data_IF_474950200439
#
_entry.id   IF_474950200439
#
_cell.length_a   1.000
_cell.length_b   1.000
_cell.length_c   1.000
_cell.angle_alpha   90.00
_cell.angle_beta   90.00
_cell.angle_gamma   90.00
#
_symmetry.space_group_name_H-M   'P 1'
#
loop_
_entity.id
_entity.type
_entity.pdbx_description
1 polymer ?
#
# COMPACT_ATOMS: atom_id res chain seq x y z
N UNK A 1 19.22 -2.49 8.72
CA UNK A 1 18.96 -1.14 7.81
C UNK A 1 18.90 0.46 8.54
N UNK A 2 18.84 0.52 9.53
CA UNK A 2 18.87 1.65 10.79
C UNK A 2 20.52 1.97 10.97
N UNK A 3 21.15 0.80 11.49
CA UNK A 3 22.43 0.95 12.07
C UNK A 3 23.43 1.26 11.26
N UNK A 4 22.64 1.30 9.85
CA UNK A 4 24.02 2.07 8.77
C UNK A 4 23.23 2.80 7.67
N UNK A 5 22.15 3.81 7.95
CA UNK A 5 21.56 4.91 7.74
C UNK A 5 22.81 5.60 7.00
N UNK A 6 22.64 6.12 5.60
CA UNK A 6 21.53 5.83 4.98
C UNK A 6 21.46 4.97 3.66
N UNK A 7 22.54 4.31 3.46
CA UNK A 7 22.71 3.38 2.51
C UNK A 7 23.40 1.89 2.44
N UNK A 8 23.18 1.76 4.06
CA UNK A 8 24.34 0.27 4.74
C UNK A 8 23.60 -0.79 4.41
N UNK A 9 22.77 -1.18 3.36
CA UNK A 9 22.46 -2.84 2.65
C UNK A 9 22.08 -2.63 1.58
N UNK A 10 23.04 -1.66 0.43
CA UNK A 10 22.92 -1.36 -0.63
C UNK A 10 23.73 -2.44 -1.07
N UNK A 11 22.98 -3.63 -1.90
CA UNK A 11 24.21 -4.76 -2.55
C UNK A 11 24.73 -4.44 -3.86
N UNK A 12 24.25 -3.23 -4.75
CA UNK A 12 24.63 -2.75 -5.88
C UNK A 12 25.56 -1.60 -5.97
N UNK A 13 26.28 -1.30 -6.75
CA UNK A 13 26.65 0.07 -6.74
C UNK A 13 25.57 1.24 -6.81
N UNK A 14 25.61 2.11 -5.80
CA UNK A 14 24.44 2.98 -5.28
C UNK A 14 24.79 4.39 -7.12
N UNK A 15 25.69 4.72 -7.20
CA UNK A 15 26.13 5.74 -8.29
C UNK A 15 26.48 5.41 -10.01
N UNK A 16 26.24 3.98 -10.16
CA UNK A 16 25.96 2.77 -11.35
C UNK A 16 24.56 2.89 -11.68
N UNK A 17 24.66 2.09 -10.61
CA UNK A 17 23.33 1.20 -10.80
C UNK A 17 21.72 2.36 -10.31
N UNK A 18 21.98 2.45 -8.82
CA UNK A 18 21.17 3.54 -8.37
C UNK A 18 20.51 4.29 -9.21
N UNK A 19 19.00 4.21 -9.22
CA UNK A 19 18.13 4.99 -10.62
C UNK A 19 17.29 5.95 -9.70
N UNK A 20 16.77 6.02 -8.18
CA UNK A 20 15.84 5.95 -7.56
C UNK A 20 15.75 5.64 -6.11
N UNK A 21 15.64 6.95 -5.06
CA UNK A 21 15.52 6.56 -4.06
C UNK A 21 14.01 6.73 -2.63
N UNK A 22 13.45 5.94 -1.74
CA UNK A 22 12.24 6.28 -1.15
C UNK A 22 12.59 6.15 0.32
N UNK A 23 11.55 6.42 1.19
CA UNK A 23 11.97 6.15 2.74
C UNK A 23 10.40 6.11 3.13
N UNK A 24 11.02 5.29 4.31
CA UNK A 24 9.32 5.08 4.91
C UNK A 24 9.31 6.63 6.02
N UNK A 25 7.63 6.87 6.36
CA UNK A 25 8.32 8.01 6.87
C UNK A 25 8.90 8.70 8.16
N UNK A 26 10.07 7.24 9.02
CA UNK A 26 10.82 8.10 9.78
C UNK A 26 10.20 8.41 11.55
N UNK A 27 8.87 7.80 11.77
CA UNK A 27 8.48 8.66 12.74
C UNK A 27 9.11 7.71 14.12
N UNK A 28 9.95 6.75 14.02
CA UNK A 28 10.62 6.35 15.03
C UNK A 28 12.28 7.03 15.04
N UNK A 29 11.91 8.19 14.11
CA UNK A 29 13.60 8.97 14.39
C UNK A 29 14.27 9.03 12.93
N UNK A 30 14.80 7.62 12.77
CA UNK A 30 15.90 7.41 11.59
C UNK A 30 14.80 6.92 10.12
N UNK A 31 14.41 7.19 9.07
CA UNK A 31 13.86 6.50 8.20
C UNK A 31 14.71 5.26 7.42
N UNK A 32 13.26 4.36 7.17
CA UNK A 32 14.77 3.40 6.13
C UNK A 32 14.28 3.98 5.18
N UNK A 33 15.18 3.69 4.65
CA UNK A 33 15.59 4.54 3.01
C UNK A 33 16.36 3.07 2.46
N UNK A 34 15.05 3.15 0.95
CA UNK A 34 15.61 2.24 -0.07
C UNK A 34 15.68 2.49 -1.67
N UNK A 35 17.35 2.13 -1.94
CA UNK A 35 17.33 2.41 -3.19
C UNK A 35 16.79 1.40 -4.41
N UNK A 36 16.77 1.84 -5.77
CA UNK A 36 16.03 1.03 -6.59
C UNK A 36 16.99 1.28 -7.48
N UNK A 37 17.16 -0.07 -8.50
CA UNK A 37 17.75 0.16 -9.65
C UNK A 37 16.84 0.44 -10.75
N UNK A 38 17.10 0.47 -12.24
CA UNK A 38 16.18 0.74 -13.10
C UNK A 38 15.20 -0.96 -13.54
N UNK A 39 15.78 -1.89 -13.24
CA UNK A 39 14.59 -3.49 -12.98
C UNK A 39 14.02 -3.19 -11.37
N UNK A 40 14.57 -3.11 -10.55
CA UNK A 40 13.44 -2.89 -9.23
C UNK A 40 12.63 -1.08 -9.57
N UNK A 41 12.50 -0.90 -10.40
CA UNK A 41 11.68 0.24 -10.93
C UNK A 41 10.40 -0.66 -11.91
N UNK A 42 10.93 -1.47 -12.82
CA UNK A 42 10.37 -1.80 -13.78
C UNK A 42 9.39 -2.95 -12.86
N UNK A 43 10.12 -4.01 -12.47
CA UNK A 43 9.29 -4.76 -11.49
C UNK A 43 8.75 -4.26 -10.59
N UNK A 44 8.39 -3.59 -10.08
CA UNK A 44 7.57 -2.65 -9.43
C UNK A 44 6.40 -2.57 -9.90
N UNK A 45 6.54 -1.49 -11.10
CA UNK A 45 5.87 -1.16 -11.95
C UNK A 45 4.44 -1.94 -12.80
N UNK A 46 5.48 -3.43 -12.76
CA UNK A 46 4.67 -4.70 -13.55
C UNK A 46 3.89 -5.49 -12.33
N UNK A 47 4.56 -5.32 -11.02
CA UNK A 47 3.43 -5.59 -9.84
C UNK A 47 2.25 -4.91 -9.33
N UNK A 48 2.51 -3.52 -9.36
CA UNK A 48 1.18 -2.83 -9.39
C UNK A 48 0.38 -2.85 -10.62
N UNK A 49 0.81 -2.65 -11.79
CA UNK A 49 0.21 -3.22 -13.00
C UNK A 49 -0.67 -4.93 -13.11
N UNK A 50 0.18 -5.54 -12.21
CA UNK A 50 -0.71 -6.83 -11.94
C UNK A 50 -2.07 -6.63 -11.06
N UNK A 51 -1.76 -6.14 -9.91
CA UNK A 51 -2.62 -5.45 -8.91
C UNK A 51 -3.45 -4.95 -9.20
N UNK A 52 -3.71 -3.94 -10.38
CA UNK A 52 -5.04 -3.24 -10.81
C UNK A 52 -5.80 -4.18 -11.70
N UNK A 53 -4.93 -5.06 -12.43
CA UNK A 53 -5.71 -6.10 -13.28
C UNK A 53 -6.31 -6.95 -12.69
N UNK A 54 -5.92 -7.52 -11.23
CA UNK A 54 -6.23 -8.15 -10.75
C UNK A 54 -7.65 -7.78 -9.81
N UNK A 55 -8.13 -6.68 -9.66
CA UNK A 55 -9.20 -6.09 -9.87
C UNK A 55 -10.08 -5.45 -10.45
N UNK A 56 -10.02 -5.96 -11.87
CA UNK A 56 -10.53 -5.39 -13.36
C UNK A 56 -10.26 -4.25 -13.50
N UNK A 57 -9.53 -3.41 -13.53
CA UNK A 57 -8.93 -2.47 -14.34
C UNK A 57 -8.46 -2.79 -15.13
N UNK A 58 -8.21 -2.15 -16.35
CA UNK A 58 -8.14 -2.24 -17.64
C UNK A 58 -7.02 -1.18 -18.77
N UNK A 59 -6.86 -0.85 -19.61
CA UNK A 59 -6.34 -0.08 -20.63
C UNK A 59 -7.11 1.07 -20.87
N UNK A 60 -8.37 0.66 -20.57
CA UNK A 60 -9.61 1.34 -20.99
C UNK A 60 -9.85 2.02 -19.67
N UNK A 61 -9.56 2.08 -18.90
CA UNK A 61 -9.91 3.01 -17.62
C UNK A 61 -9.12 4.10 -17.95
N UNK A 62 -9.59 4.97 -16.89
CA UNK A 62 -9.32 6.21 -16.24
C UNK A 62 -8.93 5.99 -14.79
N UNK A 63 -7.04 5.85 -14.29
CA UNK A 63 -7.03 5.64 -12.71
C UNK A 63 -6.75 7.15 -12.36
N UNK A 64 -7.30 7.68 -11.24
CA UNK A 64 -6.84 8.66 -10.55
C UNK A 64 -5.87 7.85 -9.43
N UNK A 65 -5.15 8.81 -9.33
CA UNK A 65 -4.31 8.52 -7.88
C UNK A 65 -4.15 9.88 -7.55
N UNK A 66 -4.87 9.81 -5.91
CA UNK A 66 -5.20 10.58 -4.88
C UNK A 66 -3.82 10.66 -3.44
N UNK A 67 -2.86 9.78 -3.94
CA UNK A 67 -1.60 9.71 -3.02
C UNK A 67 -0.78 11.23 -3.09
N UNK A 68 0.07 11.22 -2.05
CA UNK A 68 0.85 12.21 -2.42
C UNK A 68 1.90 11.36 -2.80
N UNK A 69 3.14 12.66 -3.46
CA UNK A 69 4.07 11.91 -4.49
C UNK A 69 5.41 12.67 -3.78
N UNK A 70 6.76 11.97 -3.70
CA UNK A 70 7.80 12.24 -3.10
C UNK A 70 8.45 11.08 -2.64
N UNK A 71 9.20 11.29 -1.61
CA UNK A 71 9.86 10.15 -0.73
C UNK A 71 8.71 8.38 -0.70
N UNK A 72 7.52 8.88 -0.61
CA UNK A 72 6.65 7.98 0.19
C UNK A 72 6.58 7.31 -1.20
N UNK A 73 6.15 5.45 -1.15
CA UNK A 73 6.34 4.93 -2.34
C UNK A 73 4.68 4.83 -3.19
N UNK A 74 3.50 5.14 -1.95
CA UNK A 74 2.20 5.26 -2.57
C UNK A 74 1.70 5.87 -4.02
N UNK A 75 2.08 7.23 -3.92
CA UNK A 75 2.12 7.82 -5.09
C UNK A 75 2.79 7.21 -6.75
N UNK A 76 4.09 7.46 -6.36
CA UNK A 76 4.99 7.31 -7.98
C UNK A 76 4.46 5.00 -8.24
N UNK A 77 4.05 4.58 -7.06
CA UNK A 77 4.01 2.78 -7.22
C UNK A 77 2.53 2.89 -7.98
N UNK A 78 1.71 3.72 -7.81
CA UNK A 78 0.56 3.50 -8.52
C UNK A 78 0.43 4.05 -9.40
N UNK A 79 1.25 5.34 -9.92
CA UNK A 79 1.26 5.96 -11.01
C UNK A 79 2.00 4.95 -11.88
N UNK A 80 2.85 4.64 -11.75
CA UNK A 80 3.74 3.93 -13.28
C UNK A 80 2.87 2.62 -13.17
N UNK A 81 2.62 1.80 -12.09
CA UNK A 81 1.56 0.65 -12.00
C UNK A 81 0.75 1.04 -12.84
N UNK A 82 -0.33 1.76 -12.81
CA UNK A 82 -1.04 2.23 -14.32
C UNK A 82 -1.42 2.24 -15.33
N UNK A 83 0.39 3.61 -15.93
CA UNK A 83 0.95 3.47 -16.86
C UNK A 83 1.44 2.24 -17.50
N UNK A 84 2.15 1.12 -16.40
CA UNK A 84 2.51 0.17 -17.44
C UNK A 84 1.19 -0.87 -17.55
N UNK A 85 0.01 -0.77 -16.84
CA UNK A 85 -1.27 -1.53 -17.58
C UNK A 85 -1.35 -0.86 -18.81
N UNK A 86 -1.42 0.52 -19.11
CA UNK A 86 -1.86 1.38 -20.19
C UNK A 86 -3.13 2.03 -20.06
N UNK A 87 -3.54 2.21 -18.64
CA UNK A 87 -4.52 2.98 -17.72
C UNK A 87 -4.64 4.64 -17.91
N UNK A 88 -5.46 5.50 -18.51
CA UNK A 88 -5.31 6.60 -18.62
C UNK A 88 -4.74 6.98 -17.13
N UNK A 89 -3.58 7.40 -16.90
CA UNK A 89 -3.41 8.23 -15.56
C UNK A 89 -3.46 9.58 -14.72
N UNK A 90 -4.19 9.49 -13.99
CA UNK A 90 -4.66 10.74 -13.58
C UNK A 90 -3.56 11.44 -12.28
N UNK A 91 -2.49 11.82 -12.33
CA UNK A 91 -1.45 12.49 -11.21
C UNK A 91 -2.15 13.32 -10.13
N UNK A 92 -3.30 12.89 -9.52
CA UNK A 92 -3.95 13.99 -9.07
C UNK A 92 -3.32 14.66 -7.79
N UNK A 93 -2.88 14.10 -7.30
CA UNK A 93 -1.69 14.19 -5.75
C UNK A 93 -3.10 13.94 -4.86
N UNK A 94 -2.68 14.44 -3.60
CA UNK A 94 -3.23 14.47 -2.57
C UNK A 94 -3.50 15.95 -1.91
N UNK A 95 -4.81 15.96 -1.13
CA UNK A 95 -5.48 17.43 -0.96
C UNK A 95 -6.51 17.63 -1.62
N UNK A 96 -6.85 18.85 -1.57
CA UNK A 96 -7.77 19.32 -2.13
C UNK A 96 -9.48 18.50 -2.66
N UNK A 97 -9.56 18.22 -1.67
CA UNK A 97 -11.16 17.13 -2.17
C UNK A 97 -12.05 17.71 -3.28
N UNK A 98 -12.48 18.81 -3.27
CA UNK A 98 -12.98 19.42 -4.38
C UNK A 98 -12.35 19.32 -5.69
N UNK A 99 -11.05 19.53 -5.75
CA UNK A 99 -10.38 19.33 -6.97
C UNK A 99 -10.07 17.75 -7.46
N UNK A 100 -10.41 16.99 -6.73
CA UNK A 100 -10.50 15.99 -6.87
C UNK A 100 -11.56 15.29 -7.52
N UNK A 101 -12.51 15.65 -6.84
CA UNK A 101 -13.87 15.15 -7.49
C UNK A 101 -14.65 16.11 -8.62
N UNK A 102 -13.86 16.75 -8.80
CA UNK A 102 -13.72 17.97 -10.51
C UNK A 102 -12.94 16.79 -11.45
N UNK A 103 -11.81 16.26 -10.80
CA UNK A 103 -11.13 15.57 -12.11
C UNK A 103 -12.06 14.13 -12.32
N UNK A 104 -12.32 13.55 -11.27
CA UNK A 104 -13.12 12.57 -11.02
C UNK A 104 -14.00 12.68 -12.23
N UNK A 105 -15.35 14.00 -12.48
CA UNK A 105 -16.38 14.30 -13.46
C UNK A 105 -15.61 14.51 -14.33
N UNK A 106 -14.58 15.46 -14.79
CA UNK A 106 -14.52 15.83 -16.01
C UNK A 106 -13.28 14.87 -16.75
N UNK A 107 -12.52 13.94 -16.29
CA UNK A 107 -11.88 13.21 -16.99
C UNK A 107 -12.44 11.77 -17.10
N UNK A 108 -13.54 11.61 -16.19
CA UNK A 108 -14.38 10.07 -16.12
C UNK A 108 -13.80 9.26 -15.64
N UNK A 109 -12.75 9.98 -14.46
CA UNK A 109 -12.04 8.60 -13.59
C UNK A 109 -13.00 7.05 -13.79
N UNK A 110 -12.42 6.15 -14.04
CA UNK A 110 -13.04 4.43 -13.47
C UNK A 110 -12.52 4.38 -12.31
N UNK A 111 -11.47 4.25 -12.28
CA UNK A 111 -10.92 4.25 -11.30
C UNK A 111 -9.98 4.63 -9.81
N UNK A 112 -10.11 4.71 -8.70
CA UNK A 112 -9.73 5.77 -7.70
C UNK A 112 -8.70 4.93 -6.89
N UNK A 113 -7.43 6.01 -6.82
CA UNK A 113 -6.51 5.15 -4.99
C UNK A 113 -6.74 5.99 -4.24
N UNK A 114 -6.85 5.30 -2.99
CA UNK A 114 -7.11 6.42 -1.77
C UNK A 114 -6.92 6.16 -0.87
N UNK A 115 -6.49 6.42 0.36
CA UNK A 115 -6.49 5.81 1.77
C UNK A 115 -7.77 5.56 2.68
N UNK A 116 -8.27 4.48 2.96
CA UNK A 116 -9.64 4.44 3.77
C UNK A 116 -10.07 5.80 4.26
N UNK A 117 -9.49 6.28 5.27
CA UNK A 117 -10.17 7.73 5.66
C UNK A 117 -10.26 9.09 5.03
N UNK A 118 -9.45 8.91 3.69
CA UNK A 118 -9.59 9.57 2.88
C UNK A 118 -10.99 9.36 1.75
N UNK A 119 -11.17 8.35 1.75
CA UNK A 119 -12.77 7.94 0.75
C UNK A 119 -13.22 8.37 1.49
N UNK A 120 -13.60 8.26 3.01
CA UNK A 120 -14.85 8.44 3.85
C UNK A 120 -15.21 10.25 3.65
N UNK A 121 -13.92 10.81 3.49
CA UNK A 121 -13.94 12.42 3.37
C UNK A 121 -14.41 12.73 1.98
N UNK A 122 -13.46 12.06 1.14
CA UNK A 122 -14.22 12.27 -0.48
C UNK A 122 -15.59 12.11 -0.43
N UNK A 123 -16.54 11.04 0.04
CA UNK A 123 -17.72 10.73 -0.35
C UNK A 123 -18.47 11.65 0.74
N UNK A 124 -18.01 12.28 2.09
CA UNK A 124 -18.76 13.76 2.16
C UNK A 124 -18.52 14.69 1.26
N UNK A 125 -17.68 15.09 1.20
CA UNK A 125 -17.36 16.45 0.16
C UNK A 125 -18.01 16.51 -1.04
N UNK A 126 -18.81 15.07 -1.81
CA UNK A 126 -19.44 14.96 -2.54
C UNK A 126 -21.01 15.04 -2.01
N UNK A 127 -21.16 15.00 -1.03
CA UNK A 127 -22.63 15.30 -0.17
C UNK A 127 -22.55 16.75 -0.59
N UNK A 128 -21.59 17.41 0.93
CA UNK A 128 -20.99 18.61 0.24
C UNK A 128 -21.25 19.50 -0.44
N UNK A 129 -21.46 19.14 -2.06
CA UNK A 129 -21.07 19.64 -3.12
C UNK A 129 -22.14 19.73 -3.95
N UNK A 130 -23.31 18.57 -3.22
CA UNK A 130 -24.71 18.10 -4.24
C UNK A 130 -24.29 17.49 -5.18
N UNK A 131 -23.41 16.45 -5.08
CA UNK A 131 -23.09 15.09 -6.40
C UNK A 131 -22.95 13.97 -5.79
N UNK A 132 -24.20 13.36 -6.44
CA UNK A 132 -24.05 12.10 -6.28
C UNK A 132 -22.99 11.34 -7.06
N UNK A 133 -22.13 10.78 -5.97
CA UNK A 133 -21.43 10.01 -6.23
C UNK A 133 -21.52 8.51 -7.50
N UNK A 134 -22.48 8.23 -7.49
CA UNK A 134 -23.09 7.09 -8.53
C UNK A 134 -23.81 7.55 -9.75
N UNK A 135 -23.87 9.05 -10.06
CA UNK A 135 -23.82 9.98 -11.36
C UNK A 135 -22.48 9.66 -11.61
N UNK A 136 -21.74 9.44 -11.44
CA UNK A 136 -20.26 9.23 -11.87
C UNK A 136 -20.01 8.09 -12.68
N UNK A 137 -18.57 8.45 -13.33
CA UNK A 137 -17.78 7.10 -13.89
C UNK A 137 -17.69 6.21 -12.95
N UNK A 138 -17.03 6.34 -11.81
CA UNK A 138 -16.12 5.66 -11.03
C UNK A 138 -16.58 4.38 -10.09
N UNK A 139 -16.30 3.34 -10.71
CA UNK A 139 -16.68 1.89 -10.65
C UNK A 139 -15.91 1.61 -9.64
N UNK A 140 -14.54 1.31 -9.05
CA UNK A 140 -13.28 0.86 -8.96
C UNK A 140 -12.77 1.61 -7.66
N UNK A 141 -12.64 1.64 -6.34
CA UNK A 141 -11.96 2.20 -5.26
C UNK A 141 -10.77 1.10 -5.04
N UNK A 142 -9.37 1.31 -4.95
CA UNK A 142 -8.09 0.98 -4.21
C UNK A 142 -7.65 1.44 -3.19
N UNK A 143 -7.99 0.62 -2.33
CA UNK A 143 -7.78 1.22 -0.69
C UNK A 143 -6.45 0.23 -0.25
N UNK A 144 -5.49 0.92 0.65
CA UNK A 144 -4.47 0.72 1.40
C UNK A 144 -3.99 1.32 2.39
N UNK A 145 -2.89 1.50 3.21
CA UNK A 145 -2.12 2.20 3.49
C UNK A 145 -2.64 2.27 5.35
N UNK A 146 -3.86 2.47 5.15
CA UNK A 146 -4.27 2.21 7.11
C UNK A 146 -4.85 1.12 7.04
N UNK A 147 -5.16 0.40 8.71
CA UNK A 147 -5.77 -0.74 8.78
C UNK A 147 -7.55 0.05 8.68
N UNK A 148 -8.40 -0.75 8.11
CA UNK A 148 -9.82 -0.80 8.05
C UNK A 148 -10.11 -2.11 8.08
N UNK A 149 -11.74 -2.22 8.85
CA UNK A 149 -12.73 -2.98 9.09
C UNK A 149 -13.31 -3.49 7.26
N UNK A 150 -14.10 -4.63 7.44
CA UNK A 150 -15.08 -4.77 6.61
C UNK A 150 -16.38 -3.63 6.50
N UNK A 151 -17.32 -3.67 8.03
CA UNK A 151 -17.92 -3.06 7.84
C UNK A 151 -17.11 -1.51 6.93
N UNK A 152 -16.44 -0.91 7.49
CA UNK A 152 -15.63 -0.08 7.09
C UNK A 152 -15.87 0.79 4.89
N UNK A 153 -14.93 -0.85 4.84
CA UNK A 153 -15.29 -1.35 3.29
C UNK A 153 -16.36 -1.32 2.63
N UNK A 154 -17.40 -1.54 3.24
CA UNK A 154 -18.40 -1.71 3.00
C UNK A 154 -19.34 -0.14 3.55
N UNK A 155 -19.02 0.47 4.14
CA UNK A 155 -19.46 1.87 4.08
C UNK A 155 -19.11 2.52 2.79
N UNK A 156 -17.67 2.43 2.79
CA UNK A 156 -17.38 3.66 1.72
C UNK A 156 -17.90 3.12 0.47
N UNK A 157 -18.04 1.63 0.14
CA UNK A 157 -18.70 1.21 -1.36
C UNK A 157 -20.07 1.50 -1.12
N UNK A 158 -20.80 2.20 -0.04
CA UNK A 158 -22.21 2.37 -0.41
C UNK A 158 -22.06 4.09 -0.58
N UNK A 159 -21.13 4.52 0.31
CA UNK A 159 -21.09 5.67 0.28
C UNK A 159 -20.77 6.68 -1.17
N UNK A 160 -19.67 5.84 -1.88
CA UNK A 160 -19.03 5.98 -3.29
C UNK A 160 -20.10 5.42 -4.70
N UNK A 161 -20.78 4.54 -4.16
CA UNK A 161 -21.67 3.61 -5.04
C UNK A 161 -20.53 2.71 -6.18
N UNK A 162 -19.17 2.09 -5.58
CA UNK A 162 -17.96 1.71 -5.81
C UNK A 162 -17.97 0.33 -5.41
N UNK A 163 -16.90 -0.48 -5.98
CA UNK A 163 -16.20 -1.32 -5.26
C UNK A 163 -15.29 -1.29 -4.92
N UNK A 164 -14.64 -1.45 -3.68
CA UNK A 164 -13.47 -1.48 -3.02
C UNK A 164 -12.69 -2.34 -2.19
N UNK A 165 -11.37 -2.18 -3.20
CA UNK A 165 -10.21 -3.58 -3.21
C UNK A 165 -9.10 -3.26 -1.99
N UNK A 166 -8.63 -4.36 -1.52
CA UNK A 166 -7.72 -3.67 -0.38
C UNK A 166 -6.22 -3.79 -0.65
N UNK A 167 -5.34 -3.12 -0.84
CA UNK A 167 -3.76 -3.71 -1.02
C UNK A 167 -3.29 -3.15 0.45
N UNK A 168 -1.64 -4.13 -0.01
CA UNK A 168 -1.00 -4.59 0.93
C UNK A 168 0.51 -3.95 0.11
N UNK A 169 1.25 -2.96 1.16
CA UNK A 169 2.65 -2.90 0.49
C UNK A 169 3.17 -1.91 2.14
N UNK A 170 4.44 -1.57 1.95
CA UNK A 170 5.41 -1.22 2.64
C UNK A 170 6.74 -0.92 2.03
N UNK A 171 7.38 0.33 2.51
CA UNK A 171 8.23 0.73 1.96
C UNK A 171 9.50 -0.41 1.18
N UNK A 172 9.58 -0.79 2.55
CA UNK A 172 10.97 -1.85 2.69
C UNK A 172 10.76 -2.67 1.49
N UNK A 173 9.21 -3.10 0.35
CA UNK A 173 9.03 -4.26 0.13
C UNK A 173 8.62 -3.48 -1.59
N UNK A 174 9.27 -2.03 -1.91
CA UNK A 174 8.87 -1.38 -2.97
C UNK A 174 7.83 -0.50 -2.38
N UNK A 175 6.89 -0.82 -1.51
CA UNK A 175 5.72 0.12 -1.71
C UNK A 175 4.47 -0.95 -1.68
N UNK A 176 3.13 -0.17 -2.47
CA UNK A 176 2.03 -0.91 -2.81
C UNK A 176 2.63 -2.19 -4.06
N UNK A 177 1.72 -2.90 -4.24
CA UNK A 177 1.69 -4.11 -4.59
C UNK A 177 2.60 -5.52 -3.97
N UNK A 178 2.73 -5.51 -2.87
CA UNK A 178 3.09 -6.60 -2.26
C UNK A 178 2.12 -7.72 -2.18
N UNK A 179 0.98 -7.33 -1.89
CA UNK A 179 -0.04 -7.88 -1.69
C UNK A 179 -1.77 -7.89 -2.42
N UNK A 180 -3.11 -7.73 -2.77
CA UNK A 180 -3.61 -7.15 -3.45
C UNK A 180 -4.67 -8.49 -3.36
N UNK A 181 -6.28 -8.05 -3.16
CA UNK A 181 -7.01 -8.83 -3.29
C UNK A 181 -7.48 -8.51 -4.96
N UNK A 182 -8.06 -9.86 -4.68
CA UNK A 182 -8.94 -9.73 -6.54
C UNK A 182 -10.55 -9.33 -6.38
N UNK A 183 -10.83 -9.90 -7.09
CA UNK A 183 -12.45 -9.43 -7.20
C UNK A 183 -13.81 -10.12 -6.33
N UNK A 184 -13.22 -11.43 -5.74
CA UNK A 184 -13.51 -12.03 -5.11
C UNK A 184 -13.76 -11.40 -3.77
N UNK A 185 -12.67 -10.18 -2.94
CA UNK A 185 -12.83 -9.40 -2.04
C UNK A 185 -12.30 -11.10 -0.76
N UNK A 186 -11.84 -11.70 -0.68
CA UNK A 186 -11.39 -12.87 -0.18
C UNK A 186 -9.49 -13.30 0.18
N UNK A 187 -9.48 -12.42 1.18
CA UNK A 187 -7.77 -12.19 1.22
C UNK A 187 -6.81 -11.49 0.13
N UNK A 188 -5.61 -11.46 0.28
CA UNK A 188 -4.69 -10.91 -0.69
C UNK A 188 -3.50 -11.95 -1.50
N UNK A 189 -3.84 -12.07 -2.44
CA UNK A 189 -2.38 -12.50 -3.10
C UNK A 189 -1.21 -12.10 -3.31
N UNK A 190 -0.34 -12.81 -2.71
CA UNK A 190 0.77 -12.38 -2.77
C UNK A 190 1.49 -12.51 -4.36
N UNK A 191 2.75 -12.12 -4.57
CA UNK A 191 3.09 -12.46 -5.92
C UNK A 191 4.40 -13.53 -5.67
N UNK A 192 3.80 -14.69 -5.74
CA UNK A 192 4.91 -15.54 -5.14
C UNK A 192 6.62 -15.75 -6.11
N UNK A 193 6.62 -15.46 -7.22
CA UNK A 193 7.90 -14.85 -8.17
C UNK A 193 8.63 -14.05 -7.44
N UNK A 194 8.11 -12.49 -7.34
CA UNK A 194 8.80 -11.94 -6.40
C UNK A 194 8.90 -11.69 -4.95
N UNK A 195 8.20 -12.66 -4.12
CA UNK A 195 8.48 -12.76 -2.59
C UNK A 195 8.11 -14.05 -2.26
N UNK A 196 9.14 -14.61 -1.44
CA UNK A 196 9.17 -15.95 -0.28
C UNK A 196 8.17 -15.31 1.00
N UNK A 197 6.73 -15.72 1.17
CA UNK A 197 6.25 -15.43 2.44
C UNK A 197 6.16 -16.46 3.39
N UNK A 198 6.71 -15.76 4.72
CA UNK A 198 6.66 -16.84 5.87
C UNK A 198 5.59 -16.23 6.95
N UNK A 199 4.75 -17.34 7.85
CA UNK A 199 3.92 -16.88 8.79
C UNK A 199 4.80 -17.59 9.88
N UNK A 200 5.52 -16.46 10.98
CA UNK A 200 5.90 -16.70 12.39
C UNK A 200 5.64 -16.76 13.12
N UNK A 201 5.80 -17.59 14.45
CA UNK A 201 5.68 -17.13 15.49
C UNK A 201 6.15 -16.22 16.15
N UNK A 202 5.91 -14.52 16.68
CA UNK A 202 6.77 -13.94 16.94
C UNK A 202 8.26 -13.40 17.94
N UNK A 203 7.75 -14.84 19.03
CA UNK A 203 8.81 -14.79 19.84
C UNK A 203 9.53 -15.78 19.66
N UNK A 204 9.30 -17.08 19.11
CA UNK A 204 10.09 -18.56 18.95
C UNK A 204 10.83 -18.10 17.42
N UNK A 205 10.22 -17.25 16.48
CA UNK A 205 10.50 -17.47 14.93
C UNK A 205 10.57 -18.52 14.13
N UNK A 206 9.79 -19.29 14.35
CA UNK A 206 9.18 -20.73 13.99
C UNK A 206 8.25 -20.51 13.61
N UNK A 207 8.00 -21.04 11.95
CA UNK A 207 6.81 -21.21 11.27
C UNK A 207 5.04 -21.65 12.26
N UNK A 208 4.35 -20.97 11.83
CA UNK A 208 2.89 -21.56 12.58
C UNK A 208 2.44 -22.41 11.78
N UNK A 209 1.70 -22.99 11.76
CA UNK A 209 0.93 -23.61 11.44
C UNK A 209 0.19 -22.91 10.07
N UNK A 210 -0.55 -23.67 8.69
CA UNK A 210 -1.18 -22.65 7.67
C UNK A 210 -3.14 -22.49 8.40
N UNK A 211 -2.99 -21.68 8.22
CA UNK A 211 -4.59 -20.96 8.78
C UNK A 211 -4.20 -20.32 10.53
N UNK A 212 -3.32 -20.45 11.11
CA UNK A 212 -2.64 -19.66 12.03
C UNK A 212 -2.40 -18.11 12.13
N UNK A 213 -2.35 -17.44 12.63
CA UNK A 213 -2.06 -16.11 13.13
C UNK A 213 -0.37 -15.82 13.69
N UNK A 214 0.51 -15.83 12.77
CA UNK A 214 1.46 -15.16 12.87
C UNK A 214 1.81 -13.87 12.63
N UNK A 215 2.88 -13.55 12.53
CA UNK A 215 4.19 -12.57 12.23
C UNK A 215 4.50 -12.79 10.63
N UNK A 216 4.21 -12.09 9.99
CA UNK A 216 4.47 -11.73 8.07
C UNK A 216 5.77 -11.55 7.91
N UNK A 217 6.72 -12.19 7.56
CA UNK A 217 7.80 -12.37 6.94
C UNK A 217 8.05 -12.46 5.72
N UNK A 218 8.83 -11.63 4.90
CA UNK A 218 9.12 -11.54 3.66
C UNK A 218 10.87 -11.78 2.92
N UNK A 219 10.62 -12.55 2.17
CA UNK A 219 11.47 -12.71 1.35
C UNK A 219 11.78 -12.10 0.08
N UNK A 220 12.53 -11.08 -0.65
CA UNK A 220 12.19 -10.55 -2.13
C UNK A 220 13.43 -11.54 -2.82
N UNK A 221 12.46 -11.84 -3.77
CA UNK A 221 13.06 -12.80 -4.95
C UNK A 221 13.68 -12.33 -6.16
N UNK A 222 13.06 -10.81 -6.90
CA UNK A 222 13.65 -10.33 -8.16
C UNK A 222 14.18 -8.38 -7.96
N UNK A 223 14.76 -8.61 -6.66
CA UNK A 223 15.72 -7.30 -6.42
C UNK A 223 17.39 -7.40 -6.38
N UNK A 224 17.41 -6.08 -6.98
CA UNK A 224 19.01 -5.94 -7.12
C UNK A 224 19.69 -5.36 -6.34
N UNK A 225 19.12 -3.95 -5.82
CA UNK A 225 19.61 -2.84 -4.71
C UNK A 225 19.95 -2.69 -3.55
N UNK A 226 18.81 -3.58 -3.25
CA UNK A 226 18.75 -3.65 -1.86
C UNK A 226 17.65 -5.15 -1.66
N UNK A 227 18.12 -6.34 -2.11
CA UNK A 227 17.60 -7.64 -1.49
C UNK A 227 17.47 -7.79 -0.11
N UNK A 228 16.29 -8.46 0.61
CA UNK A 228 15.81 -8.48 1.87
C UNK A 228 15.31 -10.03 1.76
N UNK A 229 16.33 -10.22 2.77
CA UNK A 229 16.00 -11.73 2.98
C UNK A 229 15.39 -12.07 4.82
N UNK A 230 14.57 -12.32 5.04
CA UNK A 230 13.36 -12.67 6.13
C UNK A 230 13.32 -11.47 7.08
N UNK A 231 12.80 -10.67 6.05
CA UNK A 231 12.22 -9.56 6.34
C UNK A 231 11.30 -9.46 7.42
N UNK A 232 11.13 -9.37 8.33
CA UNK A 232 10.33 -9.44 9.85
C UNK A 232 9.60 -8.28 9.53
N UNK A 233 8.19 -8.23 9.27
CA UNK A 233 7.00 -6.84 8.75
C UNK A 233 6.43 -6.47 9.79
N UNK A 234 6.41 -7.50 11.35
CA UNK A 234 5.83 -6.82 12.41
C UNK A 234 3.90 -7.20 12.05
N UNK A 235 3.44 -7.36 10.98
CA UNK A 235 2.33 -7.44 10.83
C UNK A 235 2.09 -8.87 10.86
N UNK A 236 0.38 -8.56 11.85
CA UNK A 236 -0.08 -10.04 11.90
C UNK A 236 -1.02 -10.52 11.25
N UNK A 237 -0.77 -11.61 10.26
CA UNK A 237 -1.91 -12.23 9.96
C UNK A 237 -1.66 -13.70 9.67
N UNK A 238 -1.98 -14.41 8.53
CA UNK A 238 -2.40 -15.60 8.15
C UNK A 238 -2.11 -15.87 6.88
N UNK A 239 -1.86 -17.26 6.62
CA UNK A 239 -2.22 -17.67 4.99
C UNK A 239 -3.73 -18.32 5.42
N UNK A 240 -4.76 -18.17 3.87
CA UNK A 240 -6.13 -18.23 4.12
C UNK A 240 -5.71 -19.41 3.63
N UNK A 241 -6.30 -21.19 4.05
CA UNK A 241 -6.42 -22.20 3.03
C UNK A 241 -7.29 -22.24 2.06
N UNK A 242 -6.40 -23.27 1.19
CA UNK A 242 -7.48 -23.08 -0.10
C UNK A 242 -7.39 -22.31 -1.49
N UNK A 243 -7.69 -23.05 -2.29
CA UNK A 243 -7.54 -22.38 -3.83
C UNK A 243 -8.98 -20.53 -3.55
N UNK A 244 -8.12 -19.83 -4.38
CA UNK A 244 -9.46 -18.82 -4.82
C UNK A 244 -10.18 -18.97 -5.83
N UNK A 245 -11.40 -18.54 -5.92
CA UNK A 245 -12.49 -18.57 -6.68
C UNK A 245 -12.30 -18.12 -7.79
N UNK A 246 -11.33 -16.89 -7.90
CA UNK A 246 -10.24 -16.11 -9.42
C UNK A 246 -9.92 -17.07 -9.80
N UNK A 247 -9.35 -18.65 -9.88
CA UNK A 247 -8.41 -19.12 -10.63
C UNK A 247 -7.22 -18.84 -10.20
N UNK A 248 -6.51 -18.28 -9.56
CA UNK A 248 -5.25 -17.86 -9.20
C UNK A 248 -4.46 -18.50 -8.20
N UNK A 249 -3.79 -19.22 -8.45
CA UNK A 249 -2.91 -20.36 -7.52
C UNK A 249 -2.25 -19.35 -6.30
N UNK A 250 -1.92 -18.44 -6.61
CA UNK A 250 -0.76 -17.74 -5.47
C UNK A 250 -1.11 -17.63 -3.86
N UNK A 251 -0.82 -17.90 -2.90
CA UNK A 251 -1.07 -17.83 -1.75
C UNK A 251 -1.98 -16.91 -1.35
N UNK A 252 -2.59 -16.64 -0.58
CA UNK A 252 -3.34 -15.34 0.01
C UNK A 252 -3.27 -15.51 1.67
N UNK A 253 -3.44 -14.04 1.56
CA UNK A 253 -3.02 -14.25 3.32
C UNK A 253 -4.39 -13.20 3.75
N UNK A 254 -4.93 -13.50 5.02
CA UNK A 254 -6.51 -12.65 5.56
C UNK A 254 -5.61 -11.10 5.83
N UNK A 255 -6.35 -10.34 6.13
CA UNK A 255 -6.03 -8.66 6.62
C UNK A 255 -5.21 -8.98 7.39
N UNK A 256 -3.80 -7.63 7.58
CA UNK A 256 -3.49 -7.16 8.65
C UNK A 256 -4.03 -7.28 9.81
N UNK A 257 -4.38 -8.05 10.81
CA UNK A 257 -5.02 -8.08 12.27
C UNK A 257 -4.31 -7.17 12.93
N UNK A 258 -3.48 -6.77 13.33
CA UNK A 258 -2.48 -5.82 14.01
C UNK A 258 -1.17 -5.77 13.72
N UNK A 259 0.16 -5.52 14.89
CA UNK A 259 1.42 -5.93 15.02
C UNK A 259 1.71 -6.32 16.01
N UNK A 260 2.71 -7.01 15.91
CA UNK A 260 3.61 -7.69 16.67
C UNK A 260 4.52 -6.65 18.15
N UNK A 261 3.99 -5.26 16.84
CA UNK A 261 5.78 -4.30 18.22
C UNK A 261 3.85 -3.24 18.53
N UNK A 262 4.67 -1.96 18.97
CA UNK A 262 3.49 -0.83 19.33
C UNK A 262 3.28 -0.12 18.76
N UNK A 263 3.61 -0.33 17.17
CA UNK A 263 3.17 0.70 16.46
C UNK A 263 1.72 0.95 15.93
N UNK A 264 1.47 2.06 15.87
CA UNK A 264 -0.26 2.19 15.20
C UNK A 264 0.07 3.21 13.66
N UNK A 265 -1.20 3.18 13.21
CA UNK A 265 -1.67 3.62 11.78
C UNK A 265 -2.16 4.59 11.87
N UNK A 266 -2.27 6.05 11.81
CA UNK A 266 -3.09 7.22 12.03
C UNK A 266 -3.40 7.77 10.68
N UNK A 267 -4.43 7.68 9.94
CA UNK A 267 -3.91 8.46 8.93
C UNK A 267 -2.99 8.40 7.88
N UNK A 268 -2.54 6.99 7.64
CA UNK A 268 -1.17 6.72 6.86
C UNK A 268 0.23 6.76 7.33
N UNK A 269 0.58 7.36 8.65
CA UNK A 269 1.14 8.19 9.38
C UNK A 269 2.05 7.08 10.36
N UNK A 270 2.73 6.09 10.42
CA UNK A 270 2.81 5.37 11.47
C UNK A 270 3.27 6.34 12.57
N UNK A 271 3.06 5.70 13.56
CA UNK A 271 2.95 6.32 15.11
C UNK A 271 3.63 5.36 16.30
N UNK A 272 4.51 5.57 16.86
CA UNK A 272 4.71 4.42 18.20
C UNK A 272 4.23 5.48 19.09
N UNK A 273 3.69 4.98 20.43
CA UNK A 273 3.47 5.66 21.79
C UNK A 273 4.87 6.08 22.34
N UNK A 274 6.03 5.38 22.53
CA UNK A 274 7.22 5.94 22.59
C UNK A 274 7.37 7.67 21.87
N UNK A 275 7.12 7.64 21.29
CA UNK A 275 7.52 9.11 20.47
C UNK A 275 6.56 10.22 21.11
N UNK A 276 5.62 9.68 21.61
CA UNK A 276 4.36 10.72 22.08
C UNK A 276 4.93 10.92 23.59
N UNK A 277 5.57 10.12 24.31
CA UNK A 277 5.91 10.82 25.32
C UNK A 277 7.74 11.43 25.39
N UNK A 278 8.63 11.46 24.08
CA UNK A 278 9.79 12.02 23.94
C UNK A 278 9.45 13.02 23.49
N UNK A 279 8.28 13.25 22.50
CA UNK A 279 8.18 14.89 22.15
C UNK A 279 7.92 16.04 22.98
N UNK A 280 8.33 17.06 23.07
CA UNK A 280 8.70 18.11 23.48
C UNK A 280 7.23 18.25 23.83
N UNK A 281 6.54 18.65 25.04
CA UNK A 281 5.30 19.28 25.09
C UNK A 281 5.02 20.65 24.51
N UNK A 282 3.86 21.02 23.63
CA UNK A 282 4.27 22.79 23.10
C UNK A 282 4.38 23.55 23.70
N UNK A 283 4.14 23.44 25.58
CA UNK A 283 4.42 23.91 26.29
C UNK A 283 5.96 24.02 26.87
N UNK A 284 6.56 23.59 26.24
CA UNK A 284 8.12 23.12 27.02
C UNK A 284 8.60 24.08 25.43
N UNK A 285 8.49 24.52 24.53
CA UNK A 285 8.62 25.42 23.29
C UNK A 285 8.60 26.66 23.82
N UNK A 286 8.35 27.68 25.03
CA UNK A 286 8.07 28.49 25.49
C UNK A 286 8.97 29.33 26.48
N UNK A 287 10.36 28.61 26.18
CA UNK A 287 11.48 29.49 27.00
C UNK A 287 12.44 29.28 26.32
#
# INVERSE_FOLDING_TARGET
MRANYPFGLVAGNMKEDGVRIHSSSGTTGTPTVIVHSQHDLDSWANLVARCLYCVGIRNTDVFQNSSGYGMFTGGLGFQYGAERLGALTVPAAAGNSKRQIKFITDFKTTALHAIPSYAIRLAEVFQEEGIDPRSTTLKTLVIGAEPHTDEQRKKIERMLGVKAYNSFGMTEMNGPGVAFECTEQNGMHFWEDCYYVEIINPETGEPVPEGEIGELVLTTLDREMMPLIRYRTRDLTRILPGNCPCGRTHIRIDRIKGRSDDMFIIKGVNIFPCLLYTSPSPRDVEE
#
